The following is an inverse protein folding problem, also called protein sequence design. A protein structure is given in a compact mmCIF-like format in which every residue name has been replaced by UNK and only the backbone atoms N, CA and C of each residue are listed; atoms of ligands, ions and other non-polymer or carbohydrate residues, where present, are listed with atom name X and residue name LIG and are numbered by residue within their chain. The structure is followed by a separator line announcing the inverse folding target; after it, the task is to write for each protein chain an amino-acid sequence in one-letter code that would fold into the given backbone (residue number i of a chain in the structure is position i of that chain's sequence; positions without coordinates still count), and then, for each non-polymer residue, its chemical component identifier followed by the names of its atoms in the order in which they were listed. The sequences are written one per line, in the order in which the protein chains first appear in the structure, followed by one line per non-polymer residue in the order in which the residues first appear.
data_IF_659472170431
#
_entry.id   IF_659472170431
#
_cell.length_a   1.000
_cell.length_b   1.000
_cell.length_c   1.000
_cell.angle_alpha   90.00
_cell.angle_beta   90.00
_cell.angle_gamma   90.00
#
_symmetry.space_group_name_H-M   'P 1'
#
loop_
_entity.id
_entity.type
_entity.pdbx_description
1 polymer ?
#
# COMPACT_ATOMS: atom_id res chain seq x y z
N UNK A 1 -3.47 -5.66 20.82
CA UNK A 1 -1.97 -5.32 20.09
C UNK A 1 -1.47 -7.10 20.65
N UNK A 2 -0.99 -7.31 21.83
CA UNK A 2 -0.12 -8.60 21.98
C UNK A 2 -0.53 -10.11 21.85
N UNK A 3 -1.53 -10.30 21.90
CA UNK A 3 -1.90 -11.16 20.69
C UNK A 3 -2.21 -11.41 19.13
N UNK A 4 -2.01 -10.67 18.81
CA UNK A 4 -1.72 -10.03 17.35
C UNK A 4 -0.37 -10.53 16.80
N UNK A 5 0.86 -9.56 17.50
CA UNK A 5 2.36 -9.81 17.88
C UNK A 5 2.61 -11.21 18.12
N UNK A 6 1.81 -11.70 18.89
CA UNK A 6 2.24 -13.21 19.21
C UNK A 6 1.85 -14.16 18.13
N UNK A 7 1.03 -14.21 17.63
CA UNK A 7 0.86 -14.69 15.98
C UNK A 7 1.06 -14.30 14.47
N UNK A 8 2.53 -13.27 14.71
CA UNK A 8 3.30 -13.03 14.07
C UNK A 8 2.53 -12.05 12.82
N UNK A 9 2.10 -11.58 13.68
CA UNK A 9 1.37 -10.01 12.79
C UNK A 9 2.66 -9.02 13.06
N UNK A 10 4.07 -9.45 13.36
CA UNK A 10 4.86 -8.08 13.23
C UNK A 10 6.06 -8.23 12.13
N UNK A 11 7.30 -7.43 12.02
CA UNK A 11 8.39 -7.63 11.09
C UNK A 11 8.93 -8.81 11.01
N UNK A 12 8.83 -9.48 12.38
CA UNK A 12 9.93 -10.71 12.23
C UNK A 12 9.40 -11.95 11.85
N UNK A 13 7.95 -11.99 11.98
CA UNK A 13 7.04 -13.44 11.76
C UNK A 13 6.25 -13.15 10.27
N UNK A 14 5.52 -13.10 9.71
CA UNK A 14 4.83 -12.84 8.77
C UNK A 14 5.28 -12.08 7.36
N UNK A 15 5.41 -12.24 6.39
CA UNK A 15 5.64 -11.42 5.70
C UNK A 15 4.64 -10.20 5.90
N UNK A 16 5.04 -8.97 5.19
CA UNK A 16 4.43 -7.96 5.43
C UNK A 16 3.28 -7.78 4.72
N UNK A 17 3.08 -8.40 3.25
CA UNK A 17 2.26 -8.37 2.16
C UNK A 17 1.08 -9.90 2.97
N UNK A 18 1.45 -10.67 3.39
CA UNK A 18 0.67 -11.22 3.80
C UNK A 18 -0.06 -11.55 5.30
N UNK A 19 1.09 -10.71 6.20
CA UNK A 19 0.14 -9.77 7.62
C UNK A 19 -0.77 -8.91 6.95
N UNK A 20 -0.33 -8.24 5.72
CA UNK A 20 -2.04 -7.23 5.59
C UNK A 20 -3.15 -8.08 5.15
N UNK A 21 -2.59 -8.69 4.62
CA UNK A 21 -3.84 -9.56 3.86
C UNK A 21 -4.22 -10.67 5.22
N UNK A 22 -3.76 -10.72 6.05
CA UNK A 22 -4.64 -11.61 7.27
C UNK A 22 -5.54 -10.90 7.80
N UNK A 23 -4.67 -9.31 8.16
CA UNK A 23 -5.67 -8.03 8.83
C UNK A 23 -6.76 -8.25 8.01
N UNK A 24 -6.74 -7.69 6.64
CA UNK A 24 -7.62 -7.46 6.08
C UNK A 24 -8.91 -8.87 5.82
N UNK A 25 -8.53 -9.78 5.90
CA UNK A 25 -9.56 -10.87 6.56
C UNK A 25 -10.33 -11.75 7.43
N UNK A 26 -9.54 -11.27 8.41
CA UNK A 26 -9.58 -12.06 9.73
C UNK A 26 -10.14 -11.37 10.85
N UNK A 27 -8.86 -9.69 10.77
CA UNK A 27 -9.32 -9.13 11.80
C UNK A 27 -9.92 -7.89 11.86
N UNK A 28 -10.14 -7.16 10.57
CA UNK A 28 -10.60 -6.19 9.97
C UNK A 28 -11.69 -6.17 10.62
N UNK A 29 -12.24 -7.67 9.72
CA UNK A 29 -14.04 -7.99 9.69
C UNK A 29 -14.52 -7.84 10.87
N UNK A 30 -13.84 -8.38 12.08
CA UNK A 30 -14.37 -8.17 13.32
C UNK A 30 -14.53 -6.77 13.70
N UNK A 31 -14.04 -5.54 13.64
CA UNK A 31 -14.23 -4.13 13.32
C UNK A 31 -15.09 -3.84 12.17
N UNK A 32 -15.41 -4.52 10.91
CA UNK A 32 -16.47 -4.00 10.24
C UNK A 32 -17.95 -4.58 10.30
N UNK A 33 -18.27 -5.38 11.36
CA UNK A 33 -19.30 -5.43 12.00
C UNK A 33 -20.34 -4.29 12.04
N UNK A 34 -21.64 -4.20 11.38
CA UNK A 34 -22.29 -3.05 11.59
C UNK A 34 -22.47 -1.96 11.05
N UNK A 35 -20.82 -2.03 10.34
CA UNK A 35 -20.61 -0.61 9.56
C UNK A 35 -21.39 -0.05 8.57
N UNK A 36 -21.94 -0.85 8.08
CA UNK A 36 -22.69 -0.48 6.66
C UNK A 36 -23.89 -0.02 6.83
N UNK A 37 -24.25 -0.56 8.16
CA UNK A 37 -25.73 -0.12 9.01
C UNK A 37 -26.01 1.04 10.04
N UNK A 38 -24.77 1.27 10.63
CA UNK A 38 -24.46 2.16 11.86
C UNK A 38 -24.51 3.40 11.54
N UNK A 39 -25.04 4.34 12.21
CA UNK A 39 -24.65 6.18 12.58
C UNK A 39 -23.30 5.90 13.22
N UNK A 40 -22.22 6.66 13.09
CA UNK A 40 -21.52 7.07 13.98
C UNK A 40 -21.01 8.55 13.73
N UNK A 41 -20.53 8.93 15.12
CA UNK A 41 -19.97 10.13 15.39
C UNK A 41 -18.89 9.67 15.03
N UNK A 42 -18.19 11.24 15.27
CA UNK A 42 -16.60 11.69 14.52
C UNK A 42 -15.70 10.93 15.00
N UNK A 43 -15.63 11.07 17.02
CA UNK A 43 -15.24 10.33 17.64
C UNK A 43 -15.05 8.49 17.43
N UNK A 44 -16.08 7.84 16.88
CA UNK A 44 -15.98 6.27 16.28
C UNK A 44 -15.95 6.41 15.37
N UNK A 45 -15.69 6.97 14.43
CA UNK A 45 -14.95 7.10 13.19
C UNK A 45 -12.73 7.36 13.42
N UNK A 46 -12.84 8.01 14.40
CA UNK A 46 -11.14 8.62 14.62
C UNK A 46 -10.55 6.89 15.27
N UNK A 47 -11.42 6.64 16.34
CA UNK A 47 -11.08 5.24 17.12
C UNK A 47 -11.15 4.23 16.63
N UNK A 48 -12.13 3.92 15.29
CA UNK A 48 -11.73 2.63 14.70
C UNK A 48 -10.29 3.23 13.31
N UNK A 49 -10.56 4.33 12.89
CA UNK A 49 -9.46 4.58 12.07
C UNK A 49 -7.58 4.65 12.89
N UNK A 50 -7.58 4.81 14.71
CA UNK A 50 -6.78 4.54 15.00
C UNK A 50 -6.46 2.89 15.55
N UNK A 51 -7.21 1.69 15.40
CA UNK A 51 -7.65 1.00 15.13
C UNK A 51 -6.53 0.31 14.47
N UNK A 52 -6.95 0.33 12.87
CA UNK A 52 -7.11 0.14 12.11
C UNK A 52 -5.17 0.29 12.01
N UNK A 53 -4.46 1.84 11.90
CA UNK A 53 -3.46 2.49 11.91
C UNK A 53 -2.42 1.95 13.15
N UNK A 54 -3.35 1.60 14.37
CA UNK A 54 -2.43 0.69 15.35
C UNK A 54 -1.88 -0.85 14.60
N UNK A 55 -2.48 -1.90 14.31
CA UNK A 55 -2.42 -2.81 13.48
C UNK A 55 -1.71 -2.65 11.78
N UNK A 56 -1.41 -1.83 11.46
CA UNK A 56 -0.52 -1.51 10.25
C UNK A 56 0.53 -1.33 10.77
N UNK A 57 0.79 -0.63 12.00
CA UNK A 57 2.17 0.16 12.21
C UNK A 57 3.02 -1.21 12.86
N UNK A 58 2.37 -1.95 13.75
CA UNK A 58 2.82 -3.23 14.34
C UNK A 58 3.29 -3.95 13.04
N UNK A 59 2.48 -4.44 11.86
CA UNK A 59 2.82 -4.97 10.69
C UNK A 59 4.43 -4.93 10.25
N UNK A 60 4.16 -3.71 10.26
CA UNK A 60 5.68 -2.94 9.68
C UNK A 60 6.59 -2.08 10.69
N UNK A 61 6.39 -2.74 11.69
CA UNK A 61 7.44 -2.36 12.68
C UNK A 61 7.58 -0.69 12.79
N UNK A 62 6.57 0.02 12.61
CA UNK A 62 6.62 1.16 12.45
C UNK A 62 6.67 1.86 14.13
N UNK A 63 7.06 3.10 14.24
CA UNK A 63 7.51 4.35 15.10
C UNK A 63 5.67 4.39 15.38
N UNK A 64 5.04 4.77 17.00
CA UNK A 64 3.47 4.64 17.05
C UNK A 64 3.09 5.64 16.46
N UNK A 65 3.71 6.56 16.12
CA UNK A 65 3.64 8.16 15.20
C UNK A 65 3.73 8.23 14.07
N UNK A 66 4.37 7.19 13.37
CA UNK A 66 4.11 6.82 12.07
C UNK A 66 2.76 7.02 11.52
N UNK A 67 3.09 8.07 10.01
CA UNK A 67 1.67 7.72 8.74
C UNK A 67 2.27 6.63 8.59
N UNK A 68 0.77 5.50 8.45
CA UNK A 68 0.07 4.50 7.43
C UNK A 68 -0.20 4.55 5.99
N UNK A 69 -0.48 5.80 5.38
CA UNK A 69 -1.24 6.28 4.33
C UNK A 69 -0.13 5.33 3.18
N UNK A 70 1.13 5.18 3.20
CA UNK A 70 2.21 4.74 2.39
C UNK A 70 2.01 3.16 2.70
N UNK A 71 1.99 2.89 3.70
CA UNK A 71 1.58 1.29 4.31
C UNK A 71 0.88 0.62 3.57
N UNK A 72 -0.94 1.46 3.59
CA UNK A 72 -2.09 1.50 3.46
C UNK A 72 -1.35 1.01 1.36
N UNK A 73 -1.43 2.04 1.16
CA UNK A 73 -1.21 1.87 -0.44
C UNK A 73 -0.51 1.10 -0.63
N UNK A 74 1.01 0.63 -0.76
CA UNK A 74 1.51 -0.52 -0.48
C UNK A 74 0.33 -2.04 -0.96
N UNK A 75 -0.25 -2.23 -0.19
CA UNK A 75 -0.97 -3.38 0.05
C UNK A 75 -2.53 -3.08 -0.33
N UNK A 76 -2.85 -1.73 -1.10
CA UNK A 76 -4.17 -1.56 -1.63
C UNK A 76 -4.97 -1.64 -0.85
N UNK A 77 -4.95 -1.22 0.34
CA UNK A 77 -5.85 -1.44 1.46
C UNK A 77 -6.00 0.11 1.65
N UNK A 78 -7.87 0.24 2.01
CA UNK A 78 -8.59 1.44 1.90
C UNK A 78 -8.41 2.05 3.27
N UNK A 79 -8.41 3.28 3.63
CA UNK A 79 -8.73 3.89 5.61
C UNK A 79 -9.89 2.98 5.90
N UNK A 80 -10.86 3.73 7.06
CA UNK A 80 -11.36 2.75 7.79
C UNK A 80 -12.91 3.99 7.42
N UNK A 81 -12.52 5.15 6.92
CA UNK A 81 -13.48 5.88 6.52
C UNK A 81 -14.03 5.42 4.72
N UNK A 82 -13.31 5.14 4.02
CA UNK A 82 -13.15 4.67 2.82
C UNK A 82 -13.79 3.29 2.68
N UNK A 83 -13.47 2.30 3.87
CA UNK A 83 -13.91 1.12 3.89
C UNK A 83 -15.75 1.50 4.79
N UNK A 84 -16.09 2.43 5.36
CA UNK A 84 -17.10 2.20 5.63
C UNK A 84 -18.27 2.63 4.52
N UNK A 85 -17.93 3.46 3.38
CA UNK A 85 -18.27 4.53 2.39
C UNK A 85 -18.47 2.82 1.75
N UNK A 86 -17.63 1.87 1.06
CA UNK A 86 -17.72 0.52 0.72
C UNK A 86 -18.41 -0.17 1.14
N UNK A 87 -18.57 -0.50 2.61
CA UNK A 87 -19.25 -1.29 3.18
C UNK A 87 -21.19 -1.03 2.95
N UNK A 88 -21.63 0.43 2.92
CA UNK A 88 -22.47 0.74 2.58
C UNK A 88 -23.06 0.80 1.56
N UNK A 89 -22.21 1.21 0.46
CA UNK A 89 -22.35 0.88 -0.88
C UNK A 89 -22.59 -0.75 -1.44
N UNK A 90 -22.09 -1.02 -0.72
CA UNK A 90 -22.63 -2.74 -1.11
C UNK A 90 -23.68 -3.14 -0.65
N UNK A 91 -24.10 -2.62 0.74
CA UNK A 91 -25.36 -2.85 1.36
C UNK A 91 -26.87 -2.48 0.50
N UNK A 92 -26.44 -1.03 0.78
CA UNK A 92 -27.62 -0.79 -0.48
C UNK A 92 -27.69 -1.39 -1.82
N UNK A 93 -26.42 -1.48 -2.58
CA UNK A 93 -26.66 -2.39 -3.46
C UNK A 93 -27.55 -3.83 -3.24
N UNK A 94 -27.18 -4.63 -2.42
CA UNK A 94 -27.44 -6.14 -2.00
C UNK A 94 -28.79 -5.72 -1.34
N UNK A 95 -29.58 -4.84 -1.04
CA UNK A 95 -30.41 -4.71 -1.02
C UNK A 95 -31.71 -4.76 -1.95
N UNK A 96 -31.25 -4.30 -3.29
CA UNK A 96 -32.12 -3.90 -4.50
C UNK A 96 -32.13 -5.77 -5.35
N UNK A 97 -31.17 -6.67 -4.48
CA UNK A 97 -31.53 -7.87 -4.89
C UNK A 97 -32.40 -8.98 -3.86
N UNK A 98 -32.70 -8.29 -2.93
CA UNK A 98 -33.19 -9.39 -1.86
C UNK A 98 -34.42 -9.81 -2.13
N UNK A 99 -34.69 -11.33 -1.46
CA UNK A 99 -36.07 -11.92 -1.93
C UNK A 99 -37.42 -10.61 -1.27
N UNK A 100 -38.73 -10.97 -1.76
CA UNK A 100 -39.68 -10.28 -1.48
C UNK A 100 -40.29 -10.62 0.11
N UNK A 101 -39.80 -11.80 0.91
CA UNK A 101 -40.18 -12.14 1.93
C UNK A 101 -38.67 -11.98 2.77
N UNK A 102 -37.74 -11.14 2.27
CA UNK A 102 -36.59 -10.94 3.79
C UNK A 102 -37.32 -9.73 4.21
N UNK A 103 -37.30 -9.84 5.37
CA UNK A 103 -37.74 -8.12 6.52
C UNK A 103 -37.19 -7.38 6.07
N UNK A 104 -36.12 -7.34 5.54
CA UNK A 104 -35.41 -5.85 5.02
C UNK A 104 -36.16 -5.37 3.84
N UNK A 105 -37.04 -6.19 2.78
CA UNK A 105 -37.68 -5.84 1.69
C UNK A 105 -39.13 -5.46 2.52
N UNK A 106 -39.33 -6.18 2.91
CA UNK A 106 -40.84 -5.70 3.81
C UNK A 106 -41.08 -4.18 4.80
N UNK A 107 -40.21 -4.25 5.37
CA UNK A 107 -39.64 -2.89 6.21
C UNK A 107 -39.25 -1.73 5.17
N UNK A 108 -38.50 -2.20 3.82
CA UNK A 108 -38.20 -1.03 2.97
C UNK A 108 -39.22 0.81 3.33
N UNK A 109 -40.32 -0.20 2.50
CA UNK A 109 -41.24 1.39 2.53
C UNK A 109 -41.35 1.88 3.14
N UNK A 110 -41.68 1.48 4.51
CA UNK A 110 -41.54 2.49 5.62
C UNK A 110 -40.31 3.32 6.22
N UNK A 111 -39.08 2.77 6.18
CA UNK A 111 -37.83 3.49 6.01
C UNK A 111 -37.50 4.18 5.03
N UNK A 112 -38.63 4.25 3.54
CA UNK A 112 -38.69 5.19 2.56
C UNK A 112 -39.00 6.55 2.89
N UNK A 113 -40.53 6.28 3.59
CA UNK A 113 -41.53 7.18 3.66
C UNK A 113 -41.08 8.17 5.48
N UNK A 114 -39.94 7.13 6.20
CA UNK A 114 -39.70 8.35 7.28
C UNK A 114 -38.85 9.24 6.93
N UNK A 115 -39.19 10.61 7.38
CA UNK A 115 -38.35 11.67 6.70
C UNK A 115 -37.35 11.49 8.10
N UNK A 116 -36.11 11.98 7.37
CA UNK A 116 -34.72 11.81 8.28
C UNK A 116 -34.62 10.26 8.66
N UNK A 117 -34.80 9.17 8.02
CA UNK A 117 -34.16 7.66 7.97
C UNK A 117 -32.62 7.50 7.79
N UNK A 118 -32.42 7.04 8.47
CA UNK A 118 -30.56 5.75 7.98
C UNK A 118 -30.82 5.73 6.75
N UNK A 119 -32.14 5.10 5.83
CA UNK A 119 -31.83 3.84 4.89
C UNK A 119 -31.70 5.21 3.72
N UNK A 120 -32.64 6.27 3.94
CA UNK A 120 -32.39 7.48 2.68
C UNK A 120 -31.47 8.25 3.01
N UNK A 121 -30.98 8.29 4.12
CA UNK A 121 -29.19 9.02 4.38
C UNK A 121 -28.82 8.17 3.62
N UNK A 122 -28.21 7.08 3.82
CA UNK A 122 -27.87 6.14 2.71
C UNK A 122 -27.68 6.09 1.44
N UNK A 123 -28.40 6.41 0.86
CA UNK A 123 -28.40 6.28 -0.47
C UNK A 123 -28.30 8.04 -1.12
N UNK A 124 -28.75 8.63 -0.54
CA UNK A 124 -28.36 10.21 -0.78
C UNK A 124 -26.72 10.43 -0.49
N UNK A 125 -26.38 10.42 0.59
CA UNK A 125 -25.20 10.63 1.25
C UNK A 125 -23.81 9.39 0.44
N UNK A 126 -24.34 8.48 0.15
CA UNK A 126 -22.97 7.57 0.06
C UNK A 126 -22.18 8.16 -1.14
N UNK A 127 -21.20 8.16 -1.17
CA UNK A 127 -20.06 8.64 -2.48
C UNK A 127 -20.40 8.31 -3.43
N UNK A 128 -20.24 6.84 -2.79
CA UNK A 128 -19.91 5.73 -3.93
C UNK A 128 -21.30 5.65 -4.59
N UNK A 129 -22.24 5.31 -4.32
CA UNK A 129 -23.99 5.82 -4.74
C UNK A 129 -24.23 6.89 -5.62
N UNK A 130 -23.61 8.10 -5.30
CA UNK A 130 -23.80 9.15 -5.92
C UNK A 130 -23.25 8.88 -7.29
N UNK A 131 -22.41 8.49 -7.55
CA UNK A 131 -21.58 8.14 -8.86
C UNK A 131 -22.15 7.27 -9.54
N UNK A 132 -23.07 6.61 -9.45
CA UNK A 132 -23.69 5.62 -9.90
C UNK A 132 -25.22 5.37 -11.06
N UNK A 133 -25.74 5.12 -11.48
CA UNK A 133 -26.90 5.54 -12.27
C UNK A 133 -28.01 5.36 -11.51
N UNK A 134 -29.13 6.00 -11.16
CA UNK A 134 -30.09 6.21 -10.58
C UNK A 134 -30.72 5.16 -9.95
N UNK A 135 -30.90 4.13 -11.07
CA UNK A 135 -31.62 3.02 -11.15
C UNK A 135 -30.59 1.70 -10.79
N UNK A 136 -30.50 1.30 -9.59
CA UNK A 136 -29.32 0.39 -8.86
C UNK A 136 -29.89 -0.32 -9.12
N UNK A 137 -30.88 -1.14 -9.56
CA UNK A 137 -31.46 -2.65 -10.33
C UNK A 137 -31.06 -3.21 -11.52
N UNK A 138 -30.12 -2.35 -12.16
CA UNK A 138 -30.11 -2.62 -13.32
C UNK A 138 -28.27 -2.39 -13.10
N UNK A 139 -28.17 -2.50 -12.13
CA UNK A 139 -26.27 -2.29 -12.37
C UNK A 139 -26.07 -3.86 -11.85
N UNK A 140 -24.97 -4.39 -13.10
CA UNK A 140 -23.84 -5.82 -12.67
C UNK A 140 -22.78 -5.24 -11.70
N UNK A 141 -22.24 -6.21 -10.95
CA UNK A 141 -21.67 -6.14 -10.31
C UNK A 141 -20.31 -5.68 -10.70
N UNK A 142 -20.00 -6.16 -11.78
CA UNK A 142 -18.64 -4.95 -12.30
C UNK A 142 -18.95 -3.82 -12.51
N UNK A 143 -19.92 -2.86 -12.54
CA UNK A 143 -20.05 -1.51 -12.57
C UNK A 143 -19.96 -1.36 -11.15
N UNK A 144 -20.46 -2.11 -9.99
CA UNK A 144 -19.95 -1.05 -8.79
C UNK A 144 -18.79 -1.73 -8.40
N UNK A 145 -18.00 -2.56 -8.99
CA UNK A 145 -16.84 -2.55 -8.76
C UNK A 145 -15.84 -1.41 -9.31
N UNK A 146 -16.63 -1.08 -10.39
CA UNK A 146 -15.68 0.37 -11.33
C UNK A 146 -15.89 1.08 -10.37
N UNK A 147 -16.99 1.61 -9.84
CA UNK A 147 -17.74 2.67 -9.31
C UNK A 147 -16.70 2.93 -7.78
N UNK A 148 -16.25 1.54 -6.47
CA UNK A 148 -15.80 1.42 -5.94
C UNK A 148 -14.27 1.54 -6.28
N UNK A 149 -13.83 1.66 -7.26
CA UNK A 149 -12.91 1.62 -7.82
C UNK A 149 -12.43 3.24 -8.29
N UNK A 150 -13.40 4.03 -8.48
CA UNK A 150 -12.98 5.21 -9.15
C UNK A 150 -13.21 6.21 -8.07
N UNK A 151 -14.31 5.85 -6.98
CA UNK A 151 -14.30 6.61 -5.85
C UNK A 151 -12.77 6.19 -5.26
N UNK A 152 -11.79 5.27 -4.57
CA UNK A 152 -10.48 4.73 -4.41
C UNK A 152 -9.38 6.06 -5.06
N UNK A 153 -9.10 5.50 -6.13
CA UNK A 153 -8.39 6.44 -7.19
C UNK A 153 -8.93 8.15 -6.84
N UNK A 154 -9.96 8.61 -6.86
CA UNK A 154 -10.24 10.15 -6.57
C UNK A 154 -9.78 10.22 -5.48
N UNK A 155 -9.96 9.47 -4.18
CA UNK A 155 -9.41 9.96 -2.53
C UNK A 155 -8.14 9.82 -2.93
N UNK A 156 -7.60 8.96 -3.36
CA UNK A 156 -5.78 8.56 -3.43
C UNK A 156 -5.20 9.98 -4.50
N UNK A 157 -5.55 10.30 -5.62
CA UNK A 157 -5.35 11.81 -5.98
C UNK A 157 -5.45 13.23 -5.46
N UNK A 158 -6.86 13.29 -4.72
CA UNK A 158 -6.89 14.31 -3.95
C UNK A 158 -6.43 14.50 -2.38
N UNK A 159 -5.57 12.91 -1.96
CA UNK A 159 -4.57 12.80 -1.11
C UNK A 159 -3.39 13.67 -1.30
N UNK A 160 -2.70 13.30 -3.16
CA UNK A 160 -1.80 13.70 -3.61
C UNK A 160 -1.39 15.72 -3.93
N UNK A 161 -2.81 15.65 -4.33
CA UNK A 161 -3.06 16.99 -4.62
C UNK A 161 -2.90 18.04 -3.21
N UNK A 162 -3.54 17.69 -2.57
CA UNK A 162 -3.38 18.71 -0.94
C UNK A 162 -2.01 19.28 -0.57
N UNK A 163 -2.21 20.45 -0.04
CA UNK A 163 -0.98 20.94 0.35
C UNK A 163 -0.42 20.12 1.28
N UNK A 164 -1.13 19.91 2.44
CA UNK A 164 -0.45 19.02 3.09
C UNK A 164 -0.04 17.83 2.95
N UNK A 165 -0.58 17.20 1.58
CA UNK A 165 0.04 15.63 1.22
C UNK A 165 1.11 15.46 1.61
N UNK A 166 1.15 13.91 0.93
CA UNK A 166 2.57 13.02 1.88
C UNK A 166 3.12 13.08 0.20
N UNK A 167 4.49 14.03 0.12
CA UNK A 167 5.25 14.57 -0.67
C UNK A 167 5.93 12.71 -0.95
N UNK A 168 6.04 11.34 -0.49
CA UNK A 168 6.36 10.44 -0.61
C UNK A 168 5.22 9.69 -0.66
N UNK A 169 3.89 9.87 -0.83
CA UNK A 169 2.43 8.88 -1.72
C UNK A 169 2.74 9.39 -3.21
N UNK A 170 3.35 10.92 -3.37
CA UNK A 170 3.25 11.13 -4.96
C UNK A 170 4.45 10.04 -5.61
N UNK A 171 5.20 10.03 -4.77
CA UNK A 171 6.94 8.78 -5.41
C UNK A 171 6.45 7.63 -5.83
N UNK A 172 5.22 7.16 -4.79
CA UNK A 172 4.42 5.85 -5.02
C UNK A 172 3.86 5.63 -6.54
N UNK A 173 3.37 4.43 -6.36
CA UNK A 173 2.42 4.26 -8.14
C UNK A 173 1.38 4.90 -8.04
N UNK A 174 1.33 5.35 -9.24
CA UNK A 174 -0.02 6.25 -9.44
C UNK A 174 -1.23 6.02 -9.32
N UNK A 175 -1.59 3.96 -9.71
CA UNK A 175 -2.74 3.72 -9.52
C UNK A 175 -3.17 2.57 -8.57
N UNK A 176 -4.02 2.38 -8.25
CA UNK A 176 -4.50 1.23 -6.77
C UNK A 176 -4.25 -0.17 -7.10
N UNK A 177 -2.82 -0.18 -6.90
CA UNK A 177 -2.55 -1.83 -7.00
C UNK A 177 -1.77 -2.64 -6.04
N UNK A 178 -1.73 -3.48 -5.56
CA UNK A 178 -0.33 -3.99 -4.37
C UNK A 178 0.88 -3.52 -5.15
N UNK A 179 2.08 -2.91 -4.68
CA UNK A 179 2.96 -2.63 -5.18
C UNK A 179 4.00 -3.52 -5.32
N UNK A 180 4.44 -3.83 -6.41
CA UNK A 180 5.63 -5.03 -6.84
C UNK A 180 6.36 -5.70 -5.46
N UNK A 181 7.03 -4.65 -4.86
CA UNK A 181 7.86 -4.75 -3.86
C UNK A 181 7.03 -5.65 -2.95
N UNK A 182 6.65 -5.92 -2.58
CA UNK A 182 5.61 -7.16 -1.57
C UNK A 182 5.38 -8.25 -1.87
N UNK A 183 5.58 -8.45 -3.28
CA UNK A 183 5.23 -10.25 -3.44
C UNK A 183 6.47 -10.51 -4.42
N UNK A 184 6.71 -9.90 -5.39
CA UNK A 184 7.77 -9.86 -6.08
C UNK A 184 9.42 -11.02 -5.42
N UNK A 185 10.03 -11.66 -6.65
CA UNK A 185 10.48 -12.56 -5.84
C UNK A 185 11.76 -12.01 -5.39
N UNK A 186 12.20 -11.59 -3.76
CA UNK A 186 13.59 -10.61 -3.02
C UNK A 186 13.98 -11.31 -1.85
N UNK A 187 14.84 -11.39 -1.48
CA UNK A 187 15.37 -11.35 0.03
C UNK A 187 14.53 -10.97 0.90
N UNK A 188 14.42 -10.95 1.85
CA UNK A 188 13.93 -10.33 3.39
C UNK A 188 14.66 -9.14 3.59
N UNK A 189 16.41 -9.14 3.57
CA UNK A 189 16.81 -8.00 3.60
C UNK A 189 16.14 -6.45 2.52
N UNK A 190 16.25 -7.23 1.04
CA UNK A 190 15.86 -6.47 -0.32
C UNK A 190 14.63 -5.63 0.10
N UNK A 191 13.80 -6.66 0.13
CA UNK A 191 12.27 -6.26 0.56
C UNK A 191 12.31 -4.88 1.19
N UNK A 192 12.65 -5.24 2.74
CA UNK A 192 12.96 -4.47 3.79
C UNK A 192 13.58 -3.00 3.26
N UNK A 193 14.73 -3.19 2.69
CA UNK A 193 15.30 -2.03 1.97
C UNK A 193 14.35 -1.50 1.01
N UNK A 194 13.72 -1.88 0.47
CA UNK A 194 12.80 -1.43 -1.14
C UNK A 194 11.22 -0.80 0.34
N UNK A 195 10.83 -1.18 0.83
CA UNK A 195 10.33 -0.80 1.75
C UNK A 195 10.31 0.15 2.35
N UNK A 196 11.64 0.35 3.12
CA UNK A 196 11.84 1.55 3.90
C UNK A 196 12.08 2.57 2.81
N UNK A 197 12.90 2.23 1.82
CA UNK A 197 13.20 3.54 0.71
C UNK A 197 11.46 4.54 0.43
N UNK A 198 10.63 3.61 0.23
CA UNK A 198 8.76 3.99 0.34
C UNK A 198 8.45 4.82 1.22
N UNK A 199 8.96 4.33 2.27
CA UNK A 199 8.63 5.00 3.55
C UNK A 199 9.15 6.30 3.89
N UNK A 200 10.20 6.34 3.11
CA UNK A 200 11.55 7.36 3.57
C UNK A 200 11.77 6.89 4.92
N UNK A 201 12.09 6.06 5.26
CA UNK A 201 12.93 5.29 6.18
C UNK A 201 14.24 5.36 6.11
N UNK A 202 14.93 6.00 6.72
CA UNK A 202 16.71 6.39 6.76
C UNK A 202 17.01 5.10 8.04
N UNK A 203 18.23 4.47 7.63
CA UNK A 203 18.86 3.71 8.71
C UNK A 203 19.40 4.73 9.58
N UNK A 204 19.46 4.02 10.94
CA UNK A 204 19.54 5.20 12.18
C UNK A 204 18.65 5.78 12.54
N UNK A 205 17.29 6.03 11.94
CA UNK A 205 16.03 6.52 12.42
C UNK A 205 15.88 8.33 13.05
N UNK A 206 17.36 8.28 13.18
CA UNK A 206 17.43 9.69 13.70
C UNK A 206 18.30 10.62 12.51
N UNK A 207 17.86 11.67 12.12
CA UNK A 207 18.72 12.71 11.51
C UNK A 207 20.24 12.81 12.13
N UNK A 208 21.49 12.45 11.41
CA UNK A 208 22.64 12.92 12.13
C UNK A 208 23.56 12.95 10.99
N UNK A 209 24.79 13.77 11.13
CA UNK A 209 25.82 14.22 9.69
C UNK A 209 26.07 13.10 9.09
N UNK A 210 26.09 13.19 7.74
CA UNK A 210 26.37 12.15 6.56
C UNK A 210 27.57 11.76 6.59
N UNK A 211 27.96 10.16 7.38
CA UNK A 211 29.29 9.71 7.55
C UNK A 211 30.17 9.47 5.94
N UNK A 212 29.50 9.64 4.89
CA UNK A 212 30.61 9.91 3.72
C UNK A 212 31.24 11.21 3.20
N UNK A 213 30.57 12.54 3.66
CA UNK A 213 30.73 13.41 3.32
C UNK A 213 30.74 14.51 4.11
N UNK A 214 30.32 14.54 5.84
CA UNK A 214 30.55 14.93 6.95
C UNK A 214 29.73 16.35 6.92
N UNK A 215 29.23 16.95 5.70
CA UNK A 215 28.94 18.22 5.63
C UNK A 215 27.34 18.54 5.72
N UNK A 216 26.15 17.64 5.62
CA UNK A 216 24.86 17.85 6.22
C UNK A 216 24.41 16.65 6.63
N UNK A 217 22.78 16.95 7.46
CA UNK A 217 22.68 16.20 7.82
C UNK A 217 22.06 15.11 6.53
N UNK A 218 21.64 13.54 7.50
CA UNK A 218 21.67 12.71 6.08
C UNK A 218 19.87 12.42 6.04
N UNK A 219 19.43 12.86 5.29
CA UNK A 219 18.26 13.40 4.85
C UNK A 219 17.96 11.90 3.01
N UNK A 220 16.60 11.89 2.62
CA UNK A 220 16.60 11.41 1.20
C UNK A 220 17.32 12.31 0.10
N UNK A 221 16.93 13.35 0.42
CA UNK A 221 17.51 14.23 -0.81
C UNK A 221 18.98 13.91 -0.52
N UNK A 222 19.80 14.17 0.29
CA UNK A 222 21.07 14.24 0.74
C UNK A 222 21.85 12.92 -0.12
N UNK A 223 20.95 11.81 0.66
CA UNK A 223 21.21 10.23 0.19
C UNK A 223 21.18 10.60 -1.65
N UNK A 224 20.62 10.42 -2.36
CA UNK A 224 20.37 10.23 -4.04
C UNK A 224 21.24 11.33 -4.23
N UNK A 225 21.68 12.30 -3.46
CA UNK A 225 22.95 13.42 -3.91
C UNK A 225 24.57 12.74 -3.53
N UNK A 226 24.79 12.41 -2.38
CA UNK A 226 25.92 11.64 -1.64
C UNK A 226 25.90 10.21 -2.51
N UNK A 227 25.21 9.49 -3.02
CA UNK A 227 25.63 8.15 -3.30
C UNK A 227 25.35 8.02 -4.95
N UNK A 228 25.38 10.02 -5.61
CA UNK A 228 25.23 10.07 -7.17
C UNK A 228 24.29 8.84 -7.86
N UNK A 229 22.81 8.75 -7.04
CA UNK A 229 21.73 7.84 -7.76
C UNK A 229 21.42 8.14 -9.02
N UNK A 230 21.45 9.34 -9.83
CA UNK A 230 21.12 9.73 -11.24
C UNK A 230 21.77 9.33 -12.16
N UNK A 231 23.14 9.31 -12.18
CA UNK A 231 24.38 8.81 -12.82
C UNK A 231 23.80 7.45 -12.63
N UNK A 232 24.03 6.73 -11.57
CA UNK A 232 24.46 5.29 -11.42
C UNK A 232 22.97 4.40 -12.33
N UNK A 233 21.84 5.32 -12.11
CA UNK A 233 20.59 5.05 -12.65
C UNK A 233 20.41 5.07 -14.03
N UNK A 234 21.33 6.06 -14.75
CA UNK A 234 20.79 7.07 -15.93
C UNK A 234 19.74 8.05 -15.55
N UNK A 235 19.20 8.53 -15.13
CA UNK A 235 18.03 8.58 -14.85
C UNK A 235 18.15 10.68 -14.47
N UNK A 236 17.23 10.95 -15.35
CA UNK A 236 17.59 12.59 -15.26
C UNK A 236 17.40 13.71 -13.72
N UNK A 237 18.27 14.00 -13.82
CA UNK A 237 17.69 15.06 -12.72
C UNK A 237 16.53 15.88 -12.66
N UNK A 238 15.44 16.16 -13.02
CA UNK A 238 14.29 16.33 -13.09
C UNK A 238 13.48 15.70 -12.22
N UNK A 239 13.74 14.34 -12.32
CA UNK A 239 13.51 12.98 -11.47
C UNK A 239 13.46 13.25 -9.80
N UNK A 240 12.76 14.15 -8.72
CA UNK A 240 13.31 14.29 -7.91
C UNK A 240 14.09 12.53 -6.92
N UNK A 241 13.10 11.43 -7.14
CA UNK A 241 13.35 10.12 -6.29
C UNK A 241 13.76 9.35 -7.46
N UNK A 242 14.93 8.84 -8.11
CA UNK A 242 14.87 8.09 -8.99
C UNK A 242 15.49 6.92 -8.75
N UNK A 243 15.22 6.14 -7.52
CA UNK A 243 14.93 4.75 -7.20
C UNK A 243 13.52 4.18 -6.61
N UNK A 244 12.86 5.64 -6.74
CA UNK A 244 11.01 4.88 -6.21
C UNK A 244 10.89 5.60 -7.94
N UNK A 245 11.34 5.71 -8.72
CA UNK A 245 11.04 6.02 -10.44
C UNK A 245 11.18 4.98 -10.84
N UNK A 246 11.94 4.29 -10.79
CA UNK A 246 12.48 2.42 -10.97
C UNK A 246 11.56 1.36 -10.52
N UNK A 247 11.44 1.62 -9.21
CA UNK A 247 10.44 1.16 -8.16
C UNK A 247 8.75 1.18 -9.22
N UNK A 248 8.56 2.17 -9.30
CA UNK A 248 7.21 2.35 -9.76
C UNK A 248 6.90 1.25 -11.38
N UNK A 249 8.03 0.82 -11.76
CA UNK A 249 8.58 0.09 -13.29
C UNK A 249 8.41 -1.13 -12.94
N UNK A 250 8.70 -1.49 -11.80
CA UNK A 250 9.03 -3.27 -11.29
C UNK A 250 7.42 -3.85 -12.37
N UNK A 251 7.68 -4.84 -12.58
CA UNK A 251 6.91 -5.92 -13.28
C UNK A 251 5.50 -5.77 -12.64
N UNK A 252 4.56 -5.78 -13.11
CA UNK A 252 2.97 -6.61 -12.37
C UNK A 252 2.88 -8.41 -12.04
N UNK A 253 3.72 -8.96 -13.18
CA UNK A 253 3.95 -10.02 -13.98
C UNK A 253 5.03 -10.64 -14.86
N UNK A 254 5.10 -11.87 -15.29
CA UNK A 254 6.66 -11.89 -15.47
C UNK A 254 6.78 -11.65 -16.84
N UNK A 255 7.70 -10.30 -17.51
CA UNK A 255 7.95 -9.63 -18.23
C UNK A 255 8.04 -10.84 -19.53
N UNK A 256 7.36 -10.54 -20.62
CA UNK A 256 7.84 -11.22 -21.87
C UNK A 256 8.86 -10.27 -22.83
N UNK A 257 9.00 -9.21 -23.27
CA UNK A 257 9.56 -8.03 -23.88
C UNK A 257 11.46 -8.29 -23.32
N UNK A 258 11.90 -8.73 -24.25
CA UNK A 258 13.80 -8.74 -24.43
C UNK A 258 13.98 -7.43 -23.75
N UNK A 259 13.72 -6.45 -24.31
CA UNK A 259 13.91 -4.88 -23.99
C UNK A 259 13.81 -4.65 -22.54
N UNK A 260 12.82 -4.99 -21.99
CA UNK A 260 11.99 -5.21 -20.49
C UNK A 260 12.83 -5.82 -19.79
N UNK A 261 13.19 -7.00 -20.18
CA UNK A 261 13.72 -8.22 -19.18
C UNK A 261 15.57 -7.50 -19.03
N UNK A 262 16.03 -7.00 -20.17
CA UNK A 262 17.44 -6.09 -20.24
C UNK A 262 17.52 -5.12 -19.30
N UNK A 263 16.22 -4.33 -19.61
CA UNK A 263 16.57 -2.86 -18.56
C UNK A 263 16.15 -3.48 -17.53
N UNK A 264 15.28 -4.25 -16.61
CA UNK A 264 15.32 -4.76 -15.36
C UNK A 264 16.44 -5.02 -14.51
N UNK A 265 17.25 -6.25 -15.80
CA UNK A 265 18.46 -6.72 -15.31
C UNK A 265 19.24 -6.13 -15.13
N UNK A 266 19.73 -4.98 -15.76
CA UNK A 266 20.35 -3.90 -15.92
C UNK A 266 20.75 -3.20 -14.81
N UNK A 267 19.77 -2.75 -14.28
CA UNK A 267 19.24 -1.55 -13.32
C UNK A 267 18.60 -1.97 -11.76
N UNK A 268 18.50 -3.32 -12.02
CA UNK A 268 17.68 -3.89 -10.30
C UNK A 268 19.04 -4.40 -9.49
N UNK A 269 20.02 -5.02 -10.02
CA UNK A 269 21.01 -4.62 -9.36
C UNK A 269 21.69 -3.55 -8.38
N UNK A 270 21.92 -2.65 -9.53
CA UNK A 270 22.58 -1.33 -9.00
C UNK A 270 21.46 -0.81 -8.01
N UNK A 271 19.88 -0.46 -8.23
CA UNK A 271 19.17 -0.41 -6.89
C UNK A 271 19.42 -0.79 -5.93
N UNK A 272 19.94 -2.36 -5.87
CA UNK A 272 20.13 -3.66 -4.77
C UNK A 272 21.20 -2.81 -4.04
N UNK A 273 22.26 -2.37 -4.62
CA UNK A 273 23.59 -2.30 -4.26
C UNK A 273 23.53 -0.48 -3.98
N UNK A 274 22.36 0.34 -4.42
CA UNK A 274 23.01 1.47 -3.57
C UNK A 274 22.26 1.38 -2.20
N UNK A 275 21.20 0.70 -2.27
CA UNK A 275 19.99 0.11 -0.97
C UNK A 275 21.32 -0.27 -0.30
N UNK A 276 21.90 -1.13 -0.35
CA UNK A 276 22.66 -1.74 0.69
C UNK A 276 23.83 -0.76 0.97
N UNK A 277 24.63 -0.04 0.06
CA UNK A 277 25.44 1.16 0.92
C UNK A 277 24.94 1.66 1.23
N UNK A 278 23.53 2.58 1.45
CA UNK A 278 22.48 3.46 2.12
C UNK A 278 22.88 2.46 3.51
N UNK A 279 22.52 1.20 3.90
CA UNK A 279 22.47 0.78 4.79
C UNK A 279 23.72 0.69 5.57
N UNK A 280 24.80 0.47 5.03
CA UNK A 280 26.62 0.20 5.59
C UNK A 280 27.24 1.67 6.36
N UNK A 281 26.39 2.74 5.53
CA UNK A 281 26.68 4.15 6.39
C UNK A 281 26.00 4.35 7.48
N UNK A 282 25.30 3.41 8.48
CA UNK A 282 24.60 3.56 9.92
C UNK A 282 25.09 2.19 10.87
N UNK A 283 25.56 1.40 10.01
CA UNK A 283 26.18 -0.06 10.98
C UNK A 283 27.52 0.19 11.11
N UNK A 284 28.57 0.47 12.52
CA UNK A 284 29.80 0.35 12.68
C UNK A 284 30.12 -0.99 12.12
N UNK A 285 31.82 -0.76 11.81
CA UNK A 285 32.66 -1.75 10.80
C UNK A 285 32.48 -3.33 11.07
N UNK A 286 32.04 -3.81 12.22
CA UNK A 286 31.76 -4.91 13.40
C UNK A 286 30.82 -5.46 13.01
N UNK A 287 29.41 -5.04 11.90
CA UNK A 287 28.16 -5.97 11.57
C UNK A 287 28.44 -5.97 10.16
N UNK A 288 29.67 -5.58 9.57
CA UNK A 288 29.80 -5.71 7.98
C UNK A 288 29.35 -6.91 7.34
N UNK A 289 29.98 -7.75 7.79
CA UNK A 289 30.19 -9.27 7.62
C UNK A 289 28.46 -9.86 7.37
N UNK A 290 27.34 -9.24 8.20
CA UNK A 290 26.15 -9.81 8.29
C UNK A 290 25.28 -9.01 7.22
N UNK A 291 25.86 -8.04 6.48
CA UNK A 291 25.14 -6.88 5.64
C UNK A 291 25.63 -7.47 4.20
N UNK A 292 26.45 -8.25 4.06
CA UNK A 292 26.92 -8.68 2.59
C UNK A 292 26.31 -9.59 1.63
N UNK A 293 25.55 -9.39 0.87
CA UNK A 293 25.26 -9.90 0.01
C UNK A 293 25.81 -10.17 -1.28
N UNK A 294 26.68 -11.59 -1.51
CA UNK A 294 27.72 -11.08 -2.88
C UNK A 294 27.12 -11.16 -3.82
N UNK A 295 25.71 -11.06 -3.99
CA UNK A 295 24.78 -10.78 -5.51
C UNK A 295 24.07 -10.37 -5.15
N UNK A 296 23.25 -9.19 -4.95
CA UNK A 296 22.26 -8.25 -4.65
C UNK A 296 21.46 -8.17 -5.76
N UNK A 297 20.30 -8.75 -5.70
CA UNK A 297 19.00 -8.14 -6.57
C UNK A 297 18.63 -9.99 -7.61
N UNK A 298 19.61 -11.23 -7.72
CA UNK A 298 19.45 -12.18 -8.29
C UNK A 298 18.59 -13.16 -8.27
N UNK A 299 17.82 -12.77 -6.76
CA UNK A 299 16.40 -13.72 -6.57
C UNK A 299 15.21 -13.11 -7.62
N UNK A 300 15.46 -11.92 -7.88
CA UNK A 300 14.32 -11.11 -9.06
C UNK A 300 14.62 -11.30 -10.69
N UNK A 301 16.11 -11.30 -10.86
CA UNK A 301 16.65 -11.76 -12.08
C UNK A 301 16.00 -12.96 -12.01
N UNK A 302 16.74 -14.21 -11.81
CA UNK A 302 16.17 -15.33 -11.88
C UNK A 302 14.81 -15.64 -12.39
N UNK A 303 14.06 -14.54 -11.46
CA UNK A 303 12.65 -15.41 -12.13
C UNK A 303 12.32 -14.18 -13.50
N UNK A 304 12.92 -13.10 -13.56
CA UNK A 304 12.49 -12.60 -14.92
C UNK A 304 12.94 -13.14 -16.71
N UNK A 305 14.31 -13.98 -16.09
CA UNK A 305 15.31 -14.49 -16.64
C UNK A 305 15.14 -16.24 -16.46
N UNK A 306 13.81 -16.89 -17.21
CA UNK A 306 13.77 -18.09 -16.74
C UNK A 306 14.15 -18.75 -17.82
N UNK A 307 15.40 -20.30 -17.20
CA UNK A 307 15.59 -21.07 -17.97
C UNK A 307 15.03 -21.23 -19.57
N UNK A 308 15.66 -21.57 -20.44
CA UNK A 308 15.36 -21.74 -21.08
C UNK A 308 14.58 -23.38 -21.24
N UNK A 309 13.37 -23.47 -21.71
CA UNK A 309 13.12 -25.14 -21.87
C UNK A 309 13.84 -25.97 -21.92
N UNK A 310 13.91 -27.15 -21.37
CA UNK A 310 15.26 -28.25 -21.35
C UNK A 310 14.14 -28.91 -22.27
N UNK A 311 14.54 -29.02 -23.65
CA UNK A 311 14.45 -30.02 -24.50
C UNK A 311 14.50 -31.39 -24.53
N UNK A 312 13.23 -31.79 -23.64
CA UNK A 312 13.41 -33.57 -23.64
C UNK A 312 13.58 -33.97 -24.64
N UNK A 313 14.89 -34.72 -24.78
CA UNK A 313 15.14 -35.49 -26.16
C UNK A 313 14.14 -36.71 -25.91
#
# INVERSE_FOLDING_TARGET
MRMLNNIGLNPSGLSRHLSSQLYSQFIRPKLEYGLAISTFKKSHLISIEKAQNSCIRMIYGAHPKSETKIMRHLVKMPSMSERIAILQAKFVYRAEFLPSDALFTIIRPVLEAQQGSYWRKLKKKSPIIQQLPEVLSNLSSKELKAGIRLFLQNNLNSIRSAVTGSKLLSCCLPNLSVDPIMWLPMTNRERSRCIRWRLGWLPGGRLHPCTKCHQTTFSKKHAIQCLNMHSRLHIPYYQPDPISFFLNQLPKGQPTSPKRIQHLTSYWPIICSILMELDSYHHPTSNQQQYQDPNPGMALIKWITPPAPQVTE
#
